data_IF_273156372902
#
_entry.id   IF_273156372902
#
_cell.length_a   1.000
_cell.length_b   1.000
_cell.length_c   1.000
_cell.angle_alpha   90.00
_cell.angle_beta   90.00
_cell.angle_gamma   90.00
#
_symmetry.space_group_name_H-M   'P 1'
#
loop_
_entity.id
_entity.type
_entity.pdbx_description
1 polymer ?
#
# COMPACT_ATOMS: atom_id res chain seq x y z
N UNK A 1 -14.26 6.58 -0.69
CA UNK A 1 -14.31 6.12 -1.90
C UNK A 1 -13.05 5.29 -2.31
N UNK A 2 -11.75 6.20 -2.11
CA UNK A 2 -10.37 5.80 -2.55
C UNK A 2 -10.37 4.23 -1.86
N UNK A 3 -10.53 3.51 -0.56
CA UNK A 3 -10.37 2.67 0.29
C UNK A 3 -10.88 1.50 -0.45
N UNK A 4 -11.84 1.57 -1.11
CA UNK A 4 -12.71 0.79 -1.32
C UNK A 4 -12.27 0.22 -2.56
N UNK A 5 -11.95 1.40 -3.61
CA UNK A 5 -11.74 0.89 -5.40
C UNK A 5 -10.09 0.53 -4.99
N UNK A 6 -9.05 0.63 -3.79
CA UNK A 6 -8.29 0.46 -3.38
C UNK A 6 -8.02 -1.18 -3.26
N UNK A 7 -9.48 -1.39 -2.40
CA UNK A 7 -9.10 -2.80 -1.49
C UNK A 7 -9.33 -3.40 -2.54
N UNK A 8 -10.46 -3.45 -3.73
CA UNK A 8 -11.16 -3.95 -5.26
C UNK A 8 -9.79 -4.42 -5.70
N UNK A 9 -9.24 -3.27 -5.73
CA UNK A 9 -8.04 -3.36 -7.02
C UNK A 9 -7.21 -4.57 -6.37
N UNK A 10 -6.59 -4.13 -5.25
CA UNK A 10 -5.56 -5.52 -5.17
C UNK A 10 -6.07 -6.57 -4.59
N UNK A 11 -7.19 -7.22 -4.15
CA UNK A 11 -8.04 -8.09 -3.94
C UNK A 11 -7.88 -9.03 -5.88
N UNK A 12 -8.58 -8.01 -6.57
CA UNK A 12 -8.50 -8.68 -8.02
C UNK A 12 -7.27 -8.98 -8.78
N UNK A 13 -6.01 -8.39 -7.95
CA UNK A 13 -4.68 -8.54 -8.35
C UNK A 13 -3.65 -9.90 -7.47
N UNK A 14 -4.39 -10.09 -6.41
CA UNK A 14 -4.26 -10.92 -5.39
C UNK A 14 -4.40 -12.50 -6.08
N UNK A 15 -5.93 -12.34 -6.27
CA UNK A 15 -6.85 -13.42 -6.83
C UNK A 15 -5.66 -14.32 -8.52
N UNK A 16 -6.14 -12.87 -9.38
CA UNK A 16 -5.03 -13.28 -10.48
C UNK A 16 -3.52 -13.86 -10.28
N UNK A 17 -2.55 -13.14 -9.58
CA UNK A 17 -1.70 -14.26 -9.04
C UNK A 17 -1.46 -15.36 -8.69
N UNK A 18 -2.42 -15.61 -7.65
CA UNK A 18 -2.62 -16.60 -6.97
C UNK A 18 -3.28 -17.52 -8.10
N UNK A 19 -4.16 -17.52 -9.01
CA UNK A 19 -4.02 -17.81 -10.31
C UNK A 19 -3.23 -18.49 -11.43
N UNK A 20 -1.91 -17.89 -11.24
CA UNK A 20 -1.14 -17.66 -12.42
C UNK A 20 -0.07 -18.46 -11.90
N UNK A 21 0.12 -18.66 -10.40
CA UNK A 21 1.15 -19.62 -9.85
C UNK A 21 0.35 -20.72 -9.75
N UNK A 22 -1.02 -21.19 -9.64
CA UNK A 22 -1.31 -22.00 -9.55
C UNK A 22 -1.12 -22.96 -11.10
N UNK A 23 -1.80 -21.94 -12.11
CA UNK A 23 -1.08 -22.75 -13.62
C UNK A 23 0.11 -22.60 -13.74
N UNK A 24 1.02 -22.03 -13.24
CA UNK A 24 2.29 -22.18 -13.41
C UNK A 24 3.00 -23.99 -12.84
N UNK A 25 2.14 -24.01 -11.98
CA UNK A 25 2.53 -25.56 -11.22
C UNK A 25 1.98 -26.40 -11.98
N UNK A 26 0.69 -26.38 -12.75
CA UNK A 26 -0.13 -27.11 -13.11
C UNK A 26 -0.65 -27.64 -12.18
N UNK A 27 -0.98 -26.96 -11.29
CA UNK A 27 -2.40 -27.86 -10.08
C UNK A 27 -3.59 -27.04 -10.54
N UNK A 28 -4.56 -27.73 -9.77
CA UNK A 28 -6.28 -27.21 -9.77
C UNK A 28 -5.59 -25.64 -8.82
N UNK A 29 -7.60 -25.06 -9.04
CA UNK A 29 -7.51 -23.98 -8.48
C UNK A 29 -7.89 -24.39 -6.97
N UNK A 30 -7.33 -24.21 -5.88
CA UNK A 30 -8.13 -24.21 -4.74
C UNK A 30 -9.18 -23.32 -3.98
N UNK A 31 -10.28 -23.22 -4.22
CA UNK A 31 -11.02 -22.16 -3.83
C UNK A 31 -11.03 -21.66 -2.76
N UNK A 32 -10.44 -22.31 -2.01
CA UNK A 32 -10.83 -22.11 -0.48
C UNK A 32 -9.75 -21.27 -0.24
N UNK A 33 -8.27 -21.19 -0.91
CA UNK A 33 -7.18 -20.39 -0.33
C UNK A 33 -6.82 -19.16 -1.35
N UNK A 34 -7.92 -19.70 -2.62
CA UNK A 34 -7.96 -18.06 -3.69
C UNK A 34 -8.97 -17.04 -2.58
N UNK A 35 -9.84 -17.54 -2.44
CA UNK A 35 -10.79 -16.73 -1.22
C UNK A 35 -10.13 -15.93 -0.29
N UNK A 36 -8.82 -16.98 0.46
CA UNK A 36 -8.65 -16.30 1.62
C UNK A 36 -7.58 -14.95 0.98
N UNK A 37 -6.99 -15.37 -0.16
CA UNK A 37 -5.91 -14.29 -0.45
C UNK A 37 -6.59 -12.76 -0.72
N UNK A 38 -7.56 -13.67 -1.78
CA UNK A 38 -8.34 -12.44 -2.13
C UNK A 38 -8.49 -11.36 -0.93
N UNK A 39 -9.79 -11.82 -0.15
CA UNK A 39 -9.97 -11.09 0.97
C UNK A 39 -9.16 -10.76 1.82
N UNK A 40 -7.56 -11.19 2.27
CA UNK A 40 -7.00 -10.93 2.98
C UNK A 40 -6.26 -9.69 2.54
N UNK A 41 -5.92 -10.09 0.85
CA UNK A 41 -5.15 -9.14 0.24
C UNK A 41 -6.00 -7.14 0.21
N UNK A 42 -7.50 -7.60 0.34
CA UNK A 42 -8.33 -6.53 0.31
C UNK A 42 -7.88 -5.37 1.18
N UNK A 43 -8.43 -6.89 2.73
CA UNK A 43 -8.17 -5.76 3.79
C UNK A 43 -6.66 -5.38 4.06
N UNK A 44 -6.16 -5.82 4.25
CA UNK A 44 -4.46 -5.48 4.15
C UNK A 44 -4.64 -3.95 3.86
N UNK A 45 -5.39 -3.87 1.90
CA UNK A 45 -5.03 -2.99 1.44
C UNK A 45 -5.74 -1.61 1.76
N UNK A 46 -6.96 -2.04 2.47
CA UNK A 46 -7.92 -1.44 3.09
C UNK A 46 -7.20 -0.30 4.39
N UNK A 47 -6.35 -1.47 5.46
CA UNK A 47 -5.65 -1.10 6.28
C UNK A 47 -4.82 0.15 6.32
N UNK A 48 -4.28 -0.40 4.86
CA UNK A 48 -3.00 0.80 4.70
C UNK A 48 -3.49 1.95 3.86
N UNK A 49 -4.30 2.02 3.34
CA UNK A 49 -4.92 3.40 2.77
C UNK A 49 -5.63 4.14 3.63
N UNK A 50 -6.30 3.19 5.19
CA UNK A 50 -6.63 4.41 5.79
C UNK A 50 -5.57 4.86 7.11
N UNK A 51 -4.54 4.03 7.23
CA UNK A 51 -3.23 4.20 7.84
C UNK A 51 -2.82 5.83 7.23
N UNK A 52 -2.58 5.90 5.41
CA UNK A 52 -1.61 7.00 4.83
C UNK A 52 -2.65 8.03 4.65
N UNK A 53 -4.12 7.60 4.40
CA UNK A 53 -4.84 8.69 4.09
C UNK A 53 -5.26 9.43 5.67
N UNK A 54 -4.96 9.11 6.71
CA UNK A 54 -5.17 9.62 7.98
C UNK A 54 -4.93 10.74 7.96
N UNK A 55 -5.55 11.98 8.53
CA UNK A 55 -5.16 13.26 8.78
C UNK A 55 -4.20 13.51 10.17
N UNK A 56 -3.73 12.23 10.94
CA UNK A 56 -2.79 11.58 11.90
C UNK A 56 -1.87 11.61 11.07
N UNK A 57 -1.16 11.14 9.94
CA UNK A 57 0.18 11.31 9.56
C UNK A 57 0.42 12.15 9.02
N UNK A 58 -0.17 13.03 8.27
CA UNK A 58 0.09 14.72 7.40
C UNK A 58 0.20 15.13 8.76
N UNK A 59 -0.45 15.49 9.87
CA UNK A 59 -0.09 16.13 11.35
C UNK A 59 1.29 15.38 11.59
N UNK A 60 1.48 14.46 12.02
CA UNK A 60 2.56 14.01 12.51
C UNK A 60 3.66 14.19 11.58
N UNK A 61 3.69 13.96 9.72
CA UNK A 61 4.79 14.46 8.79
C UNK A 61 5.00 16.04 9.32
N UNK A 62 3.87 16.72 9.05
CA UNK A 62 4.30 18.10 9.15
C UNK A 62 5.09 18.83 10.62
N UNK A 63 5.23 17.90 11.62
CA UNK A 63 5.54 18.28 12.66
C UNK A 63 7.52 17.37 12.78
N UNK A 64 7.46 16.51 11.75
CA UNK A 64 9.23 16.20 11.65
C UNK A 64 9.80 17.53 11.59
N UNK A 65 10.43 17.81 12.63
CA UNK A 65 11.73 18.97 12.66
C UNK A 65 12.71 18.60 11.46
N UNK A 66 12.80 19.00 10.21
CA UNK A 66 13.56 18.54 9.37
C UNK A 66 14.70 18.86 9.94
N UNK A 67 15.62 18.11 10.61
CA UNK A 67 17.01 18.62 11.05
C UNK A 67 18.18 19.62 9.89
N UNK A 68 18.39 20.79 10.87
CA UNK A 68 19.03 21.90 9.53
C UNK A 68 20.19 20.86 8.89
N UNK A 69 20.36 20.06 9.09
CA UNK A 69 21.18 19.72 7.82
C UNK A 69 20.93 19.93 5.91
N UNK A 70 19.24 19.94 5.70
CA UNK A 70 19.25 20.81 4.46
C UNK A 70 19.24 21.99 4.52
N UNK A 71 19.39 22.74 5.79
CA UNK A 71 20.57 24.06 5.41
C UNK A 71 22.00 24.07 4.98
N UNK A 72 22.74 22.82 5.00
CA UNK A 72 24.29 23.03 4.54
C UNK A 72 24.06 22.69 2.71
N UNK A 73 23.25 21.99 2.21
CA UNK A 73 23.06 21.81 1.09
C UNK A 73 22.32 22.98 -0.11
N UNK A 74 21.96 23.93 0.40
CA UNK A 74 21.23 24.49 -0.20
C UNK A 74 22.59 26.13 0.49
N UNK A 75 23.78 26.35 -0.24
CA UNK A 75 24.10 27.75 -0.13
C UNK A 75 23.38 28.93 -0.09
N UNK A 76 22.87 29.17 0.34
CA UNK A 76 21.93 31.21 0.37
C UNK A 76 23.13 31.65 0.10
N UNK A 77 23.23 32.69 -1.14
CA UNK A 77 24.34 33.40 -1.43
C UNK A 77 23.84 34.64 -0.62
N UNK A 78 25.20 34.85 0.55
CA UNK A 78 24.58 36.38 1.04
C UNK A 78 25.59 37.33 -0.09
N UNK A 79 24.45 38.52 -0.41
CA UNK A 79 24.77 39.47 -1.01
C UNK A 79 24.88 40.68 -0.38
#
# INVERSE_FOLDING_TARGET
MMIVIASVAVALVCFIVYALERRSKNESIQWVDAGKITIFGGILTACVVFATSSEVVVDAVKNIEIPAVQDMFVGKPSF
#
